data_IF_914217808401
#
_entry.id   IF_914217808401
#
_cell.length_a   1.000
_cell.length_b   1.000
_cell.length_c   1.000
_cell.angle_alpha   90.00
_cell.angle_beta   90.00
_cell.angle_gamma   90.00
#
_symmetry.space_group_name_H-M   'P 1'
#
loop_
_entity.id
_entity.type
_entity.pdbx_description
1 polymer ?
#
# COMPACT_ATOMS: atom_id res chain seq x y z
N UNK A 1 -11.31 -23.79 -8.15
CA UNK A 1 -11.79 -22.24 -8.35
C UNK A 1 -11.78 -21.55 -7.43
N UNK A 2 -10.55 -20.43 -7.52
CA UNK A 2 -10.26 -19.56 -6.34
C UNK A 2 -11.56 -18.64 -6.46
N UNK A 3 -12.37 -18.72 -5.45
CA UNK A 3 -12.97 -17.43 -5.37
C UNK A 3 -12.62 -16.37 -4.71
N UNK A 4 -12.52 -15.38 -5.96
CA UNK A 4 -11.49 -13.99 -5.45
C UNK A 4 -12.01 -12.97 -4.72
N UNK A 5 -11.91 -13.06 -3.58
CA UNK A 5 -12.09 -12.35 -2.63
C UNK A 5 -12.46 -10.76 -3.29
N UNK A 6 -12.77 -10.11 -3.10
CA UNK A 6 -13.06 -8.32 -3.85
C UNK A 6 -11.83 -7.93 -2.33
N UNK A 7 -11.10 -6.77 -2.78
CA UNK A 7 -10.53 -6.31 -1.34
C UNK A 7 -11.38 -5.01 -1.03
N UNK A 8 -11.69 -4.80 0.36
CA UNK A 8 -12.00 -3.83 0.99
C UNK A 8 -10.95 -2.76 1.46
N UNK A 9 -11.09 -1.82 1.67
CA UNK A 9 -10.43 -1.07 2.88
C UNK A 9 -11.17 -0.75 3.76
N UNK A 10 -10.91 -0.58 5.40
CA UNK A 10 -11.30 -0.28 6.62
C UNK A 10 -10.25 1.02 7.36
N UNK A 11 -11.20 2.03 7.94
CA UNK A 11 -10.81 2.86 8.49
C UNK A 11 -11.35 2.73 10.37
N UNK A 12 -10.36 2.95 11.03
CA UNK A 12 -10.41 3.53 12.61
C UNK A 12 -10.43 5.05 12.70
N UNK A 13 -10.93 5.25 13.79
CA UNK A 13 -11.16 6.84 14.48
C UNK A 13 -9.42 6.93 14.91
N UNK A 14 -8.51 7.76 14.64
CA UNK A 14 -7.61 7.84 15.07
C UNK A 14 -7.03 7.80 16.43
N UNK A 15 -8.65 8.06 17.47
CA UNK A 15 -8.29 7.81 19.18
C UNK A 15 -7.93 6.40 19.34
N UNK A 16 -8.69 5.39 18.53
CA UNK A 16 -8.45 3.76 18.63
C UNK A 16 -7.75 3.39 18.21
N UNK A 17 -6.76 4.04 17.33
CA UNK A 17 -5.22 3.56 16.23
C UNK A 17 -5.00 2.24 17.16
N UNK A 18 -4.28 2.84 18.45
CA UNK A 18 -3.85 1.97 19.57
C UNK A 18 -4.30 0.75 19.75
N UNK A 19 -5.04 0.73 20.00
CA UNK A 19 -5.93 -0.52 20.31
C UNK A 19 -6.62 -1.79 19.01
N UNK A 20 -6.56 -0.63 17.85
CA UNK A 20 -6.68 -1.59 16.80
C UNK A 20 -5.27 -2.71 16.24
N UNK A 21 -4.05 -1.69 16.62
CA UNK A 21 -2.99 -2.29 15.65
C UNK A 21 -2.64 -3.21 16.87
N UNK A 22 -3.14 -3.10 18.05
CA UNK A 22 -2.89 -4.45 18.74
C UNK A 22 -3.78 -5.93 18.29
N UNK A 23 -4.93 -5.20 17.99
CA UNK A 23 -6.09 -6.41 17.98
C UNK A 23 -5.53 -6.74 16.42
N UNK A 24 -5.47 -6.20 15.37
CA UNK A 24 -5.13 -6.55 14.33
C UNK A 24 -3.41 -6.58 13.97
N UNK A 25 -3.22 -7.72 13.35
CA UNK A 25 -1.82 -7.51 13.81
C UNK A 25 -1.43 -8.15 12.08
N UNK A 26 -1.04 -7.86 11.28
CA UNK A 26 -0.36 -8.16 9.79
C UNK A 26 -0.36 -9.50 9.79
N UNK A 27 -0.14 -9.88 8.79
CA UNK A 27 -0.35 -11.68 7.99
C UNK A 27 -1.13 -12.59 8.51
N UNK A 28 -2.60 -12.10 9.74
CA UNK A 28 -3.51 -13.21 9.93
C UNK A 28 -4.34 -12.56 9.28
N UNK A 29 -5.52 -14.00 9.41
CA UNK A 29 -6.55 -14.04 8.63
C UNK A 29 -7.54 -13.42 10.03
N UNK A 30 -8.80 -12.26 9.61
CA UNK A 30 -9.67 -12.43 10.96
C UNK A 30 -11.42 -12.77 10.32
N UNK A 31 -12.37 -12.74 10.57
CA UNK A 31 -13.76 -12.95 10.61
C UNK A 31 -14.17 -11.57 11.39
N UNK A 32 -14.42 -10.61 10.85
CA UNK A 32 -15.15 -9.00 10.90
C UNK A 32 -16.78 -9.52 11.22
N UNK A 33 -17.28 -8.97 12.46
CA UNK A 33 -18.19 -8.73 12.90
C UNK A 33 -18.91 -7.55 12.99
N UNK A 34 -19.92 -6.71 13.51
CA UNK A 34 -20.37 -5.66 14.09
C UNK A 34 -19.10 -4.39 13.50
N UNK A 35 -19.20 -3.90 12.38
CA UNK A 35 -18.75 -2.87 11.14
C UNK A 35 -20.33 -2.39 10.44
N UNK A 36 -19.84 -1.02 10.52
CA UNK A 36 -20.80 -0.46 9.94
C UNK A 36 -19.47 -0.09 8.09
N UNK A 37 -20.78 0.54 7.28
CA UNK A 37 -20.22 0.23 5.74
C UNK A 37 -20.35 2.03 5.09
N UNK A 38 -19.33 2.90 5.07
CA UNK A 38 -19.77 4.07 4.04
C UNK A 38 -19.15 3.85 2.52
N UNK A 39 -20.04 4.91 2.17
CA UNK A 39 -19.35 5.21 0.64
C UNK A 39 -17.74 5.63 1.03
N UNK A 40 -17.44 5.19 0.14
CA UNK A 40 -15.86 5.80 -0.14
C UNK A 40 -15.86 6.67 -1.20
N UNK A 41 -15.04 7.99 -0.69
CA UNK A 41 -15.09 9.16 -1.68
C UNK A 41 -13.45 9.42 -2.41
N UNK A 42 -13.30 9.47 -3.68
CA UNK A 42 -12.84 9.42 -4.79
C UNK A 42 -11.32 9.72 -3.97
N UNK A 43 -10.99 10.79 -2.86
CA UNK A 43 -9.63 11.07 -2.79
C UNK A 43 -9.33 10.66 -1.47
N UNK A 44 -10.16 9.62 -0.78
CA UNK A 44 -9.57 8.24 -0.19
C UNK A 44 -9.43 7.06 -0.36
N UNK A 45 -10.14 7.07 -1.41
CA UNK A 45 -10.04 5.21 -2.48
C UNK A 45 -8.63 5.16 -2.47
N UNK A 46 -7.95 3.79 -1.78
CA UNK A 46 -6.59 3.03 -1.63
C UNK A 46 -7.05 1.46 -2.70
N UNK A 47 -8.81 1.20 -2.91
CA UNK A 47 -8.67 0.27 -3.36
C UNK A 47 -10.25 0.14 -4.66
N UNK A 48 -10.13 -0.38 -6.05
CA UNK A 48 -11.56 -0.45 -6.47
C UNK A 48 -12.83 0.07 -6.03
N UNK A 49 -13.23 -0.46 -4.73
CA UNK A 49 -14.64 -0.68 -3.94
C UNK A 49 -14.82 0.70 -3.64
N UNK A 50 -16.13 0.99 -3.69
CA UNK A 50 -16.73 2.34 -3.39
C UNK A 50 -17.16 2.03 -2.31
N UNK A 51 -16.49 1.37 -1.45
CA UNK A 51 -17.21 1.07 0.64
C UNK A 51 -16.18 1.16 1.09
N UNK A 52 -16.16 1.76 2.09
CA UNK A 52 -15.04 1.99 3.11
C UNK A 52 -15.46 1.16 4.36
N UNK A 53 -15.17 -0.20 5.14
CA UNK A 53 -15.19 -0.74 6.62
C UNK A 53 -15.55 0.42 7.34
N UNK A 54 -16.27 0.32 8.36
CA UNK A 54 -15.74 1.54 9.81
C UNK A 54 -15.83 0.36 11.10
N UNK A 55 -14.51 0.08 11.21
CA UNK A 55 -14.02 -0.40 12.42
C UNK A 55 -14.36 0.63 13.71
N UNK A 56 -15.26 0.44 14.86
CA UNK A 56 -15.62 1.17 16.05
C UNK A 56 -15.69 0.01 16.92
N UNK A 57 -16.39 0.34 18.32
CA UNK A 57 -16.00 -0.22 19.65
C UNK A 57 -17.31 -1.02 19.32
N UNK A 58 -17.94 -1.72 18.78
CA UNK A 58 -18.97 -2.63 18.10
C UNK A 58 -17.68 -3.75 17.49
N UNK A 59 -17.00 -3.94 16.98
CA UNK A 59 -16.03 -4.96 15.74
C UNK A 59 -16.28 -5.77 16.91
N UNK A 60 -16.36 -6.79 16.47
CA UNK A 60 -15.43 -8.31 16.63
C UNK A 60 -14.63 -9.16 15.74
N UNK A 61 -13.19 -8.68 15.91
CA UNK A 61 -12.47 -9.81 14.93
C UNK A 61 -12.03 -10.87 15.74
N UNK A 62 -12.43 -11.81 14.93
CA UNK A 62 -12.20 -13.70 15.36
C UNK A 62 -11.03 -13.91 14.51
N UNK A 63 -9.92 -14.27 15.00
CA UNK A 63 -8.72 -14.77 13.94
C UNK A 63 -9.09 -15.86 13.54
N UNK A 64 -8.93 -16.25 12.31
CA UNK A 64 -9.04 -17.82 11.54
C UNK A 64 -7.96 -18.35 10.63
N UNK A 65 -7.88 -19.68 10.35
CA UNK A 65 -7.19 -20.08 9.18
C UNK A 65 -6.66 -19.45 8.37
N UNK A 66 -5.57 -19.44 8.22
CA UNK A 66 -4.84 -18.36 7.04
C UNK A 66 -4.90 -19.10 5.14
N UNK A 67 -5.30 -20.22 5.45
CA UNK A 67 -5.13 -21.55 4.36
C UNK A 67 -5.79 -21.07 2.85
N UNK A 68 -6.85 -20.27 2.94
CA UNK A 68 -7.42 -20.10 1.87
C UNK A 68 -7.67 -18.34 1.14
N UNK A 69 -6.52 -17.84 2.20
CA UNK A 69 -6.36 -16.19 1.64
C UNK A 69 -5.19 -16.33 0.62
N UNK A 70 -5.09 -15.34 0.00
CA UNK A 70 -3.97 -14.45 -0.55
C UNK A 70 -3.51 -13.91 0.33
N UNK A 71 -1.85 -13.57 0.83
CA UNK A 71 -0.96 -12.82 1.32
C UNK A 71 -1.53 -11.41 1.18
N UNK A 72 -1.46 -10.92 -0.38
CA UNK A 72 -1.17 -9.84 -1.06
C UNK A 72 -2.33 -9.60 -2.01
N UNK A 73 -3.25 -8.46 -1.85
CA UNK A 73 -3.75 -8.13 -3.46
C UNK A 73 -3.12 -7.28 -4.42
N UNK A 74 -2.78 -7.37 -5.41
CA UNK A 74 -2.16 -7.00 -6.71
C UNK A 74 -2.90 -6.25 -7.79
N UNK A 75 -2.89 -4.83 -7.81
CA UNK A 75 -3.84 -4.56 -9.34
C UNK A 75 -2.56 -3.64 -9.97
N UNK A 76 -1.72 -4.10 -10.63
CA UNK A 76 -0.42 -3.28 -11.03
C UNK A 76 -1.21 -2.35 -12.20
N UNK A 77 -0.29 -1.46 -11.88
CA UNK A 77 -0.67 -0.60 -13.45
C UNK A 77 1.17 -0.19 -13.96
N UNK A 78 0.46 -0.88 -15.48
CA UNK A 78 1.89 -0.62 -16.43
C UNK A 78 1.91 1.26 -16.40
N UNK A 79 3.18 1.04 -16.78
CA UNK A 79 3.98 2.39 -16.91
C UNK A 79 3.17 3.38 -18.18
N UNK A 80 2.31 2.59 -19.01
CA UNK A 80 2.02 3.41 -20.24
C UNK A 80 0.56 3.95 -19.61
N UNK A 81 -0.27 3.27 -18.45
CA UNK A 81 -1.00 3.67 -17.82
C UNK A 81 -1.16 4.24 -16.99
N UNK A 82 -0.02 5.21 -16.44
CA UNK A 82 0.30 6.32 -15.34
C UNK A 82 -0.41 7.53 -15.85
N UNK A 83 0.15 7.70 -16.78
CA UNK A 83 -1.11 9.16 -17.53
C UNK A 83 -2.31 9.00 -16.95
N UNK A 84 -2.72 7.85 -17.71
CA UNK A 84 -4.35 7.56 -17.96
C UNK A 84 -4.89 8.14 -16.51
N UNK A 85 -4.41 7.09 -15.71
CA UNK A 85 -4.20 6.68 -14.14
C UNK A 85 -4.88 8.41 -12.97
N UNK A 86 -3.46 8.89 -13.88
CA UNK A 86 -3.47 10.88 -13.28
C UNK A 86 -4.36 11.51 -13.51
N UNK A 87 -4.99 11.20 -14.15
CA UNK A 87 -6.23 12.16 -14.91
C UNK A 87 -7.44 11.78 -14.03
N UNK A 88 -7.52 10.32 -13.85
CA UNK A 88 -8.75 10.06 -12.36
C UNK A 88 -8.21 9.95 -11.11
N UNK A 89 -7.31 10.61 -10.81
CA UNK A 89 -6.73 10.55 -9.81
C UNK A 89 -6.93 9.00 -8.54
N UNK A 90 -6.77 7.95 -9.21
CA UNK A 90 -6.98 6.99 -8.68
C UNK A 90 -5.16 6.51 -7.55
N UNK A 91 -5.47 5.77 -6.95
CA UNK A 91 -4.39 5.09 -5.94
C UNK A 91 -3.65 3.81 -6.98
N UNK A 92 -2.21 3.69 -6.94
CA UNK A 92 -1.52 2.58 -8.08
C UNK A 92 -1.18 1.96 -7.39
N UNK A 93 -0.81 1.05 -8.15
CA UNK A 93 0.19 0.22 -7.76
C UNK A 93 1.39 -0.20 -8.78
N UNK A 94 2.27 0.01 -8.24
CA UNK A 94 3.56 0.05 -9.61
C UNK A 94 4.56 -0.48 -9.08
N UNK A 95 5.10 -2.01 -9.82
CA UNK A 95 6.40 -3.01 -9.98
C UNK A 95 7.20 -2.37 -10.64
N UNK A 96 8.99 -2.30 -10.20
CA UNK A 96 9.65 -2.49 -11.15
C UNK A 96 11.00 -2.99 -10.40
N UNK A 97 11.97 -2.84 -11.34
CA UNK A 97 13.46 -3.01 -10.64
C UNK A 97 14.04 -1.73 -10.07
N UNK A 98 14.05 -1.67 -8.90
CA UNK A 98 15.28 -0.64 -7.92
C UNK A 98 16.64 -0.03 -9.03
N UNK A 99 16.75 1.09 -9.64
CA UNK A 99 18.00 1.36 -10.17
C UNK A 99 18.62 2.38 -9.52
N UNK A 100 18.53 3.79 -8.78
CA UNK A 100 18.89 4.56 -7.47
C UNK A 100 18.31 4.69 -6.18
N UNK A 101 18.96 4.53 -5.31
CA UNK A 101 18.21 5.10 -4.11
C UNK A 101 19.42 6.44 -3.82
N UNK A 102 18.47 7.52 -3.89
CA UNK A 102 18.72 9.08 -3.25
C UNK A 102 18.90 9.17 -1.38
N UNK A 103 19.86 9.56 -1.41
CA UNK A 103 19.58 9.97 0.81
C UNK A 103 18.64 10.88 1.09
N UNK A 104 18.53 10.19 2.01
CA UNK A 104 17.04 11.03 2.58
C UNK A 104 18.14 12.65 3.17
N UNK A 105 16.61 13.39 3.01
CA UNK A 105 16.77 14.72 2.80
C UNK A 105 16.02 15.09 4.18
N UNK A 106 16.81 15.66 5.03
CA UNK A 106 16.13 16.13 5.90
C UNK A 106 15.46 18.05 5.93
N UNK A 107 14.25 18.31 5.55
CA UNK A 107 14.05 19.46 5.70
C UNK A 107 12.60 19.21 7.11
N UNK A 108 11.93 20.25 6.89
CA UNK A 108 10.65 19.73 7.90
C UNK A 108 9.81 18.55 7.76
N UNK A 109 9.98 17.53 7.01
CA UNK A 109 9.39 16.23 6.48
C UNK A 109 10.81 15.82 6.00
N UNK A 110 11.18 14.19 6.31
CA UNK A 110 11.70 13.68 5.78
C UNK A 110 11.50 13.16 4.59
N UNK A 111 12.57 13.03 3.75
CA UNK A 111 12.34 12.36 2.05
C UNK A 111 13.17 11.46 1.74
N UNK A 112 12.93 10.93 1.09
CA UNK A 112 13.95 9.80 0.31
C UNK A 112 13.42 9.43 -1.32
N UNK A 113 14.51 9.53 -2.17
CA UNK A 113 13.85 9.33 -3.68
C UNK A 113 14.46 7.95 -3.49
N UNK A 114 13.56 7.14 -4.40
CA UNK A 114 14.13 5.78 -5.30
C UNK A 114 13.34 5.46 -6.80
N UNK A 115 14.50 5.38 -7.84
CA UNK A 115 14.59 5.07 -9.36
C UNK A 115 14.09 3.76 -9.24
N UNK A 116 12.97 3.70 -9.82
CA UNK A 116 11.94 2.24 -10.26
C UNK A 116 12.03 2.39 -11.84
N UNK A 117 12.92 1.06 -12.34
CA UNK A 117 12.36 1.08 -13.78
C UNK A 117 11.46 -0.35 -14.23
N UNK A 118 10.83 0.00 -15.37
CA UNK A 118 9.71 -1.25 -15.69
C UNK A 118 10.80 -1.87 -16.79
N UNK A 119 10.58 -3.17 -17.85
CA UNK A 119 11.12 -4.23 -18.58
C UNK A 119 11.67 -3.24 -20.03
N UNK A 120 11.22 -2.40 -20.05
CA UNK A 120 10.86 -1.67 -21.36
C UNK A 120 12.24 -0.62 -21.06
N UNK A 121 12.76 -0.33 -20.41
CA UNK A 121 13.95 1.19 -19.77
C UNK A 121 13.21 2.21 -18.91
N UNK A 122 12.14 2.65 -19.31
CA UNK A 122 11.62 3.25 -18.78
C UNK A 122 11.54 3.47 -16.68
N UNK A 123 12.31 5.35 -16.76
CA UNK A 123 12.29 5.15 -15.03
C UNK A 123 11.35 5.97 -14.32
N UNK A 124 10.80 5.66 -13.52
CA UNK A 124 10.04 6.46 -12.68
C UNK A 124 10.47 6.59 -11.27
N UNK A 125 10.35 8.02 -10.80
CA UNK A 125 10.50 8.68 -9.27
C UNK A 125 9.64 8.46 -8.31
N UNK A 126 10.23 7.36 -7.30
CA UNK A 126 9.41 7.51 -6.38
C UNK A 126 9.91 8.10 -5.29
N UNK A 127 9.08 8.42 -4.04
CA UNK A 127 9.34 9.05 -3.08
C UNK A 127 8.30 8.67 -1.76
N UNK A 128 9.81 8.49 -0.89
CA UNK A 128 9.24 7.63 0.37
C UNK A 128 9.46 9.06 1.31
N UNK A 129 8.11 9.09 2.56
CA UNK A 129 8.25 10.25 3.43
C UNK A 129 8.33 9.77 4.55
N UNK A 130 8.48 10.41 5.63
CA UNK A 130 9.07 10.08 7.18
C UNK A 130 9.31 9.12 7.88
N UNK A 131 8.69 7.78 8.20
CA UNK A 131 8.88 7.08 8.59
C UNK A 131 9.92 5.71 7.66
N UNK A 132 9.08 5.90 6.51
CA UNK A 132 9.65 4.94 4.90
C UNK A 132 11.22 5.30 4.89
N UNK A 133 11.24 6.88 5.02
CA UNK A 133 12.20 7.32 4.35
C UNK A 133 13.77 7.74 5.50
N UNK A 134 13.14 7.33 6.66
CA UNK A 134 14.20 7.26 7.71
C UNK A 134 14.60 5.71 7.98
N UNK A 135 13.42 4.86 7.93
CA UNK A 135 14.08 3.39 7.70
C UNK A 135 14.04 2.55 6.86
N UNK A 136 14.92 3.51 5.49
CA UNK A 136 14.84 2.77 4.82
C UNK A 136 16.45 2.38 5.07
N UNK A 137 16.72 0.75 5.02
CA UNK A 137 17.84 0.31 5.06
C UNK A 137 18.69 0.20 4.10
N UNK A 138 19.34 0.57 3.59
CA UNK A 138 20.78 1.07 2.60
C UNK A 138 21.72 -0.11 2.71
N UNK A 139 22.07 -0.61 3.66
CA UNK A 139 23.16 -1.78 3.69
C UNK A 139 22.30 -3.05 3.37
N UNK A 140 21.10 -3.14 3.81
CA UNK A 140 19.95 -4.39 3.39
C UNK A 140 20.27 -4.40 1.90
N UNK A 141 19.57 -2.76 1.45
CA UNK A 141 19.54 -3.43 0.00
C UNK A 141 20.52 -3.32 -0.63
N UNK A 142 21.90 -2.95 -0.24
CA UNK A 142 23.23 -2.96 -0.80
C UNK A 142 23.59 -4.39 -0.50
N UNK A 143 23.38 -5.14 0.09
CA UNK A 143 23.66 -6.94 -0.06
C UNK A 143 22.41 -7.95 -0.36
N UNK A 144 21.53 -7.07 -0.92
CA UNK A 144 20.75 -8.17 -1.69
C UNK A 144 21.36 -8.12 -3.07
N UNK A 145 20.92 -9.92 -3.88
CA UNK A 145 21.17 -9.98 -5.08
C UNK A 145 20.49 -9.08 -6.13
N UNK A 146 21.30 -8.53 -7.26
CA UNK A 146 20.77 -7.97 -8.36
C UNK A 146 20.28 -8.85 -9.54
N UNK A 147 18.89 -8.60 -9.60
CA UNK A 147 18.51 -7.42 -9.36
C UNK A 147 17.20 -7.04 -8.41
N UNK A 148 17.19 -6.05 -7.49
CA UNK A 148 16.37 -6.09 -6.89
C UNK A 148 14.55 -5.41 -7.01
N UNK A 149 13.68 -5.96 -7.14
CA UNK A 149 12.55 -5.95 -7.69
C UNK A 149 11.34 -5.15 -6.05
N UNK A 150 10.67 -4.47 -6.55
CA UNK A 150 9.76 -3.83 -5.54
C UNK A 150 8.79 -3.67 -6.28
N UNK A 151 7.28 -3.79 -5.31
CA UNK A 151 6.32 -3.80 -5.58
C UNK A 151 5.97 -2.59 -4.51
N UNK A 152 4.80 -1.53 -4.99
CA UNK A 152 4.52 -0.81 -4.17
C UNK A 152 2.93 -0.78 -4.23
N UNK A 153 2.17 0.12 -3.69
CA UNK A 153 0.77 0.38 -3.64
C UNK A 153 0.06 1.59 -2.81
N UNK A 154 -0.95 1.76 -3.30
CA UNK A 154 -1.46 2.93 -2.53
C UNK A 154 -0.88 3.80 -2.46
N UNK A 155 -0.33 4.39 -4.02
CA UNK A 155 0.56 5.48 -4.57
C UNK A 155 -0.21 6.59 -5.03
N UNK A 156 0.48 7.81 -4.73
CA UNK A 156 -0.71 8.87 -5.55
C UNK A 156 0.27 9.08 -6.63
N UNK A 157 0.06 9.58 -7.44
CA UNK A 157 1.15 9.94 -8.53
C UNK A 157 1.00 11.59 -9.18
N UNK A 158 2.02 12.15 -8.84
CA UNK A 158 2.12 13.70 -9.03
C UNK A 158 3.01 14.44 -10.21
N UNK A 159 2.58 15.11 -11.09
CA UNK A 159 2.94 15.93 -12.04
C UNK A 159 5.11 15.95 -11.67
#
# INVERSE_FOLDING_TARGET
>A
MHSQGTPVQANIVLRDAEYFDQLLQLKKAYRFTGFSCEPTDSWERTLPTKITLIFGKYLQAEEIATTDFLEHYFNFAAYNELSDRLAVKNSILTVGRIVTTRNATATRKTQRAIDIKNLSGNKIGFTLWDEMALNYNVCEYDSMEKPVIIAVSSCYINR
#
